data_IF_586303304604
#
_entry.id   IF_586303304604
#
_cell.length_a   1.000
_cell.length_b   1.000
_cell.length_c   1.000
_cell.angle_alpha   90.00
_cell.angle_beta   90.00
_cell.angle_gamma   90.00
#
_symmetry.space_group_name_H-M   'P 1'
#
loop_
_entity.id
_entity.type
_entity.pdbx_description
1 polymer ?
#
# COMPACT_ATOMS: atom_id res chain seq x y z
N UNK A 1 -1.80 4.46 -24.29
CA UNK A 1 -1.61 2.88 -23.87
C UNK A 1 -0.76 2.57 -24.24
N UNK A 2 0.49 2.35 -25.24
CA UNK A 2 0.69 1.47 -25.97
C UNK A 2 2.74 1.98 -25.71
N UNK A 3 2.58 3.54 -25.48
CA UNK A 3 4.03 3.63 -25.28
C UNK A 3 4.50 3.93 -23.97
N UNK A 4 3.17 3.80 -23.04
CA UNK A 4 2.74 3.52 -21.28
C UNK A 4 3.54 2.24 -21.04
N UNK A 5 3.20 1.27 -22.04
CA UNK A 5 3.46 -0.65 -21.59
C UNK A 5 4.05 -0.77 -22.45
N UNK A 6 5.02 -0.15 -23.37
CA UNK A 6 6.49 -0.94 -23.93
C UNK A 6 7.53 -0.16 -23.05
N UNK A 7 7.29 0.90 -22.50
CA UNK A 7 8.57 1.58 -22.44
C UNK A 7 8.72 1.63 -20.65
N UNK A 8 7.84 1.20 -19.58
CA UNK A 8 7.15 1.58 -18.49
C UNK A 8 6.33 0.20 -18.25
N UNK A 9 6.47 -1.15 -18.90
CA UNK A 9 5.88 -1.98 -18.31
C UNK A 9 5.64 -2.65 -16.65
N UNK A 10 7.22 -2.41 -16.25
CA UNK A 10 7.37 -3.05 -14.86
C UNK A 10 6.78 -1.98 -13.70
N UNK A 11 6.59 -0.58 -13.79
CA UNK A 11 5.96 0.50 -13.11
C UNK A 11 4.59 0.53 -12.96
N UNK A 12 3.66 -0.12 -14.34
CA UNK A 12 2.47 -0.62 -14.44
C UNK A 12 2.21 -1.95 -13.70
N UNK A 13 3.35 -2.98 -13.91
CA UNK A 13 2.61 -3.96 -12.66
C UNK A 13 3.15 -3.27 -11.72
N UNK A 14 3.96 -3.08 -11.24
CA UNK A 14 4.21 -2.42 -9.81
C UNK A 14 3.00 -1.65 -9.30
N UNK A 15 2.59 -1.13 -10.05
CA UNK A 15 1.31 0.14 -9.71
C UNK A 15 0.38 -0.78 -9.05
N UNK A 16 -0.12 -1.49 -10.58
CA UNK A 16 -1.49 -3.04 -10.17
C UNK A 16 -0.97 -3.80 -8.81
N UNK A 17 0.58 -4.38 -8.32
CA UNK A 17 0.58 -5.09 -7.22
C UNK A 17 0.31 -3.83 -6.15
N UNK A 18 0.99 -3.01 -5.93
CA UNK A 18 0.68 -2.07 -4.67
C UNK A 18 -1.00 -1.45 -4.84
N UNK A 19 -1.89 -1.19 -5.80
CA UNK A 19 -3.25 -1.03 -5.89
C UNK A 19 -3.67 -2.34 -4.97
N UNK A 20 -3.60 -3.36 -5.29
CA UNK A 20 -3.73 -4.74 -4.57
C UNK A 20 -3.55 -4.71 -3.42
N UNK A 21 -2.31 -4.51 -2.78
CA UNK A 21 -1.72 -4.27 -1.34
C UNK A 21 -2.77 -3.07 -0.67
N UNK A 22 -3.00 -2.33 -1.22
CA UNK A 22 -3.25 -0.99 -0.40
C UNK A 22 -4.77 -1.24 -0.15
N UNK A 23 -5.64 -1.74 -1.07
CA UNK A 23 -7.07 -2.69 -0.73
C UNK A 23 -7.14 -3.44 0.56
N UNK A 24 -5.78 -4.79 0.06
CA UNK A 24 -5.53 -5.49 1.33
C UNK A 24 -5.72 -5.11 2.92
N UNK A 25 -5.02 -3.69 2.78
CA UNK A 25 -4.83 -2.43 3.87
C UNK A 25 -5.82 -1.81 4.29
N UNK A 26 -7.04 -2.30 3.63
CA UNK A 26 -8.39 -1.17 3.99
C UNK A 26 -7.99 0.19 4.17
N UNK A 27 -6.85 0.54 3.40
CA UNK A 27 -5.87 1.67 3.24
C UNK A 27 -7.13 2.69 2.13
N UNK A 28 -8.23 3.08 2.43
CA UNK A 28 -9.24 3.70 1.10
C UNK A 28 -8.66 4.85 0.52
N UNK A 29 -7.70 5.66 1.07
CA UNK A 29 -7.52 7.13 1.02
C UNK A 29 -5.88 6.83 -0.01
N UNK A 30 -5.45 5.99 0.27
CA UNK A 30 -4.17 5.44 -0.37
C UNK A 30 -4.44 4.76 -1.56
N UNK A 31 -5.46 4.03 -1.38
CA UNK A 31 -5.95 3.46 -3.20
C UNK A 31 -6.37 4.00 -3.80
N UNK A 32 -7.14 5.27 -3.13
CA UNK A 32 -7.88 6.48 -4.42
C UNK A 32 -6.41 6.98 -4.82
N UNK A 33 -5.37 7.43 -3.97
CA UNK A 33 -4.34 8.50 -4.28
C UNK A 33 -3.50 7.38 -5.67
N UNK A 34 -3.30 6.14 -5.19
CA UNK A 34 -3.05 5.30 -6.48
C UNK A 34 -3.76 5.29 -7.76
N UNK A 35 -4.91 5.33 -7.38
CA UNK A 35 -5.74 4.92 -8.39
C UNK A 35 -5.52 6.25 -9.42
N UNK A 36 -5.69 7.40 -8.66
CA UNK A 36 -5.46 9.01 -9.71
C UNK A 36 -4.45 8.97 -10.11
N UNK A 37 -2.89 8.25 -9.54
CA UNK A 37 -1.31 8.20 -10.06
C UNK A 37 -1.37 7.43 -11.32
N UNK A 38 -2.33 6.24 -11.04
CA UNK A 38 -1.75 5.26 -12.83
C UNK A 38 -3.05 6.02 -13.81
N UNK A 39 -3.81 6.89 -13.60
CA UNK A 39 -4.67 7.75 -14.44
C UNK A 39 -4.04 8.41 -15.16
N UNK A 40 -3.60 9.42 -14.04
CA UNK A 40 -3.01 10.97 -14.53
C UNK A 40 -2.12 10.69 -15.38
N UNK A 41 -1.02 10.14 -15.56
CA UNK A 41 0.18 9.75 -17.00
C UNK A 41 -0.76 9.54 -18.12
N UNK A 42 -2.11 8.86 -18.49
CA UNK A 42 -2.46 8.43 -19.69
C UNK A 42 -3.35 10.10 -19.99
N UNK A 43 -3.47 11.11 -19.28
CA UNK A 43 -4.03 12.36 -19.30
C UNK A 43 -3.06 13.07 -19.67
N UNK A 44 -2.25 13.18 -19.00
CA UNK A 44 -0.90 14.49 -19.44
C UNK A 44 -0.11 13.99 -20.55
N UNK A 45 -0.26 15.25 -21.84
CA UNK A 45 0.78 14.93 -22.67
C UNK A 45 2.22 15.78 -22.49
N UNK A 46 1.95 16.42 -21.19
CA UNK A 46 3.17 17.01 -20.74
C UNK A 46 4.82 15.73 -20.54
N UNK A 47 5.15 15.50 -21.77
CA UNK A 47 6.34 14.33 -21.30
C UNK A 47 7.19 14.75 -20.19
N UNK A 48 7.31 16.09 -19.64
CA UNK A 48 8.35 16.20 -18.77
C UNK A 48 8.14 15.89 -17.15
N UNK A 49 6.69 15.78 -17.35
CA UNK A 49 5.81 15.68 -16.09
C UNK A 49 5.87 13.75 -16.19
N UNK A 50 6.16 12.99 -16.75
CA UNK A 50 6.19 11.70 -17.06
C UNK A 50 7.07 11.33 -15.23
N UNK A 51 8.86 11.78 -15.42
CA UNK A 51 9.17 11.44 -14.61
C UNK A 51 9.29 11.23 -12.84
N UNK A 52 8.70 12.66 -13.34
CA UNK A 52 7.90 12.99 -11.57
C UNK A 52 6.98 11.98 -11.16
N UNK A 53 5.63 11.38 -11.48
CA UNK A 53 5.09 10.81 -11.93
C UNK A 53 5.62 9.22 -10.98
N UNK A 54 6.59 9.11 -11.87
CA UNK A 54 6.96 7.86 -11.98
C UNK A 54 8.01 7.67 -10.53
N UNK A 55 8.89 8.88 -10.26
CA UNK A 55 9.37 9.01 -8.81
C UNK A 55 8.54 9.34 -7.61
N UNK A 56 7.02 9.46 -7.88
CA UNK A 56 6.40 9.59 -6.70
C UNK A 56 5.75 8.42 -6.67
N UNK A 57 5.18 7.50 -7.82
CA UNK A 57 4.90 6.13 -7.57
C UNK A 57 5.57 5.23 -6.59
N UNK A 58 6.78 5.50 -7.24
CA UNK A 58 8.28 4.58 -6.42
C UNK A 58 8.23 4.62 -5.17
N UNK A 59 7.89 5.48 -4.66
CA UNK A 59 8.05 6.13 -3.53
C UNK A 59 6.56 5.76 -2.26
N UNK A 60 5.54 6.16 -3.03
CA UNK A 60 3.99 5.16 -2.69
C UNK A 60 4.52 4.10 -2.57
N UNK A 61 4.87 3.48 -3.55
CA UNK A 61 5.06 1.75 -3.76
C UNK A 61 6.10 1.07 -2.21
N UNK A 62 7.10 1.85 -1.99
CA UNK A 62 8.02 1.74 -1.22
C UNK A 62 7.29 2.06 0.29
N UNK A 63 6.58 3.14 0.67
CA UNK A 63 5.75 3.36 1.58
C UNK A 63 4.57 2.12 2.05
N UNK A 64 3.61 1.97 1.02
CA UNK A 64 3.30 0.74 0.99
C UNK A 64 3.13 -0.38 1.26
N UNK A 65 4.55 -0.94 0.70
CA UNK A 65 5.17 -2.39 1.11
C UNK A 65 5.67 -2.38 2.63
N UNK A 66 6.53 -1.32 2.95
CA UNK A 66 6.83 -0.78 4.52
C UNK A 66 5.67 -0.97 5.32
N UNK A 67 4.74 -0.77 5.28
CA UNK A 67 2.99 -0.44 6.35
C UNK A 67 2.46 -1.71 5.99
N UNK A 68 2.78 -2.55 4.65
CA UNK A 68 2.42 -4.27 4.36
C UNK A 68 2.85 -4.85 5.45
N UNK A 69 4.56 -4.48 5.39
CA UNK A 69 5.17 -5.56 6.08
C UNK A 69 4.62 -5.81 7.72
N UNK A 70 4.55 -4.14 8.06
CA UNK A 70 4.13 -3.98 9.53
C UNK A 70 3.22 -4.13 10.36
N UNK A 71 1.87 -4.66 9.36
CA UNK A 71 0.58 -4.99 9.10
C UNK A 71 0.28 -6.62 8.98
N UNK A 72 1.64 -6.79 8.87
CA UNK A 72 1.75 -8.98 8.83
C UNK A 72 2.18 -9.08 10.21
N UNK A 73 3.43 -8.52 10.38
CA UNK A 73 3.91 -8.75 11.72
C UNK A 73 2.77 -8.32 12.85
N UNK A 74 2.40 -7.63 12.77
CA UNK A 74 0.84 -7.25 13.82
C UNK A 74 -0.02 -8.16 13.71
N UNK A 75 -0.69 -8.67 12.55
CA UNK A 75 -1.23 -10.06 12.54
C UNK A 75 -0.79 -10.99 13.28
N UNK A 76 0.55 -11.67 12.62
CA UNK A 76 1.14 -12.33 13.42
C UNK A 76 1.35 -12.38 14.82
N UNK A 77 1.77 -11.02 15.30
CA UNK A 77 1.65 -11.11 16.85
C UNK A 77 0.24 -10.82 17.36
N UNK A 78 -0.75 -10.60 17.03
CA UNK A 78 -2.37 -11.32 17.26
C UNK A 78 -2.48 -12.58 17.36
N UNK A 79 -1.76 -13.00 16.20
CA UNK A 79 -2.37 -14.73 16.44
C UNK A 79 -1.40 -15.39 17.85
N UNK A 80 -0.26 -14.90 17.70
CA UNK A 80 0.38 -15.49 19.17
C UNK A 80 -0.59 -15.02 20.42
N UNK A 81 -1.04 -14.10 20.69
CA UNK A 81 -1.66 -13.60 21.59
C UNK A 81 -2.85 -14.29 21.27
N UNK A 82 -3.41 -14.72 20.43
CA UNK A 82 -5.00 -15.59 20.91
C UNK A 82 -4.68 -17.49 21.07
N UNK A 83 -3.41 -17.31 20.67
CA UNK A 83 -2.67 -18.73 21.33
C UNK A 83 -2.49 -18.73 22.30
N UNK A 84 -1.87 -17.66 23.47
CA UNK A 84 -1.81 -17.72 24.55
C UNK A 84 -0.35 -17.90 24.39
N UNK A 85 0.49 -18.20 23.69
CA UNK A 85 1.80 -18.39 23.04
C UNK A 85 2.86 -17.10 23.61
N UNK A 86 2.22 -16.04 23.89
CA UNK A 86 2.42 -14.76 24.31
C UNK A 86 1.57 -13.95 25.02
N UNK A 87 2.16 -12.95 26.20
CA UNK A 87 1.43 -12.16 27.23
C UNK A 87 0.65 -11.24 25.94
N UNK A 88 -0.55 -10.59 26.19
CA UNK A 88 -1.44 -10.02 25.13
C UNK A 88 -1.33 -8.15 25.71
N UNK A 89 -0.41 -7.82 24.89
CA UNK A 89 -0.10 -6.94 24.91
C UNK A 89 -0.68 -5.59 23.96
N UNK A 90 -0.88 -6.15 22.68
CA UNK A 90 -1.91 -5.37 21.91
C UNK A 90 -3.40 -5.54 21.80
N UNK A 91 -3.81 -7.19 22.45
CA UNK A 91 -5.65 -6.55 22.45
C UNK A 91 -5.41 -6.10 23.93
N UNK A 92 -4.65 -5.69 24.94
CA UNK A 92 -4.91 -4.92 26.00
C UNK A 92 -5.24 -3.51 25.81
N UNK A 93 -4.94 -2.72 24.81
CA UNK A 93 -4.88 -1.74 24.62
C UNK A 93 -6.09 -1.67 23.25
N UNK A 94 -6.46 -2.13 22.27
CA UNK A 94 -7.53 -2.70 22.04
C UNK A 94 -8.51 -3.73 21.91
N UNK A 95 -9.66 -3.58 23.06
CA UNK A 95 -10.85 -4.46 23.01
C UNK A 95 -11.57 -5.03 21.92
N UNK A 96 -10.57 -4.26 20.66
CA UNK A 96 -11.79 -5.10 19.56
C UNK A 96 -10.09 -5.91 18.57
N UNK A 97 -10.15 -6.88 18.36
CA UNK A 97 -9.16 -7.84 17.73
C UNK A 97 -9.32 -7.81 16.50
N UNK A 98 -9.59 -6.33 16.02
CA UNK A 98 -9.61 -5.99 14.38
C UNK A 98 -9.20 -4.59 14.35
N UNK A 99 -8.21 -3.89 13.36
CA UNK A 99 -8.30 -2.66 13.39
C UNK A 99 -9.06 -2.40 11.97
N UNK A 100 -9.31 -1.27 11.86
CA UNK A 100 -10.06 -0.63 10.75
C UNK A 100 -9.26 -0.29 9.97
N UNK A 101 -8.03 0.24 9.81
CA UNK A 101 -6.66 0.63 8.71
C UNK A 101 -5.39 0.28 9.55
N UNK A 102 -4.89 -0.39 8.77
CA UNK A 102 -3.46 -0.84 9.33
C UNK A 102 -2.35 0.47 8.73
N UNK A 103 -2.39 1.45 8.22
CA UNK A 103 -2.34 2.64 7.74
C UNK A 103 -1.64 3.43 9.08
N UNK A 104 -2.54 3.59 9.97
CA UNK A 104 -2.41 4.27 11.66
C UNK A 104 -0.92 3.64 12.74
N UNK A 105 -0.19 2.41 11.90
CA UNK A 105 0.47 2.04 12.68
C UNK A 105 1.58 3.24 12.88
N UNK A 106 2.15 3.78 13.79
CA UNK A 106 2.85 4.52 14.13
C UNK A 106 4.07 3.87 14.78
#
# INVERSE_FOLDING_TARGET
MEFFIEHYAMVFVAAIATTGLTIMLRAFWVTLVQAVLIALPVFITAQALIPFFLTLQLILTALTLYKFLKAIDMNYQLVLEKTHEKDPKLIKDEHRGSRFSFWKIN
#
